data_IF_036293805511
#
_entry.id   IF_036293805511
#
_cell.length_a   1.000
_cell.length_b   1.000
_cell.length_c   1.000
_cell.angle_alpha   90.00
_cell.angle_beta   90.00
_cell.angle_gamma   90.00
#
_symmetry.space_group_name_H-M   'P 1'
#
loop_
_entity.id
_entity.type
_entity.pdbx_description
1 polymer ?
#
# COMPACT_ATOMS: atom_id res chain seq x y z
N UNK A 1 47.65 42.70 2.46
CA UNK A 1 48.12 42.18 3.15
C UNK A 1 47.14 41.00 2.98
N UNK A 2 47.79 39.67 3.97
CA UNK A 2 46.91 38.44 3.45
C UNK A 2 46.82 37.77 2.35
N UNK A 3 47.93 36.67 2.35
CA UNK A 3 48.96 35.78 3.17
C UNK A 3 48.58 34.62 2.59
N UNK A 4 49.63 34.42 1.66
CA UNK A 4 50.12 33.10 0.72
C UNK A 4 50.61 31.64 1.89
N UNK A 5 49.65 31.42 2.58
CA UNK A 5 50.03 29.84 3.24
C UNK A 5 49.69 28.62 2.52
N UNK A 6 50.63 28.75 1.91
CA UNK A 6 51.19 27.36 1.17
C UNK A 6 51.39 26.33 2.40
N UNK A 7 50.22 25.15 2.27
CA UNK A 7 50.57 23.76 3.11
C UNK A 7 50.74 22.65 2.12
N UNK A 8 52.38 22.81 2.35
CA UNK A 8 52.90 21.21 1.12
C UNK A 8 52.51 20.32 2.27
N UNK A 9 51.78 19.13 1.52
CA UNK A 9 51.38 18.22 2.29
C UNK A 9 52.67 17.49 2.76
N UNK A 10 53.35 16.93 3.91
CA UNK A 10 54.06 16.10 4.74
C UNK A 10 54.04 14.61 3.95
N UNK A 11 54.95 14.51 2.73
CA UNK A 11 55.35 13.12 2.50
C UNK A 11 56.06 12.33 4.30
N UNK A 12 54.98 11.58 4.46
CA UNK A 12 55.23 11.21 5.85
C UNK A 12 55.27 9.66 6.50
N UNK A 13 55.42 8.64 5.82
CA UNK A 13 54.99 7.29 6.11
C UNK A 13 55.59 6.36 5.57
N UNK A 14 56.53 5.64 5.82
CA UNK A 14 57.11 4.59 5.52
C UNK A 14 56.07 3.10 5.09
N UNK A 15 55.76 3.23 4.35
CA UNK A 15 54.96 1.92 3.94
C UNK A 15 55.88 0.11 4.59
N UNK A 16 55.40 -0.06 5.83
CA UNK A 16 55.81 -0.99 6.08
C UNK A 16 54.66 -2.08 5.53
N UNK A 17 55.66 -3.11 4.90
CA UNK A 17 55.38 -4.47 4.09
C UNK A 17 54.45 -5.04 5.18
N UNK A 18 53.35 -4.99 5.28
CA UNK A 18 52.68 -6.08 5.74
C UNK A 18 52.94 -7.90 5.03
N UNK A 19 52.80 -8.55 5.89
CA UNK A 19 53.38 -9.73 5.84
C UNK A 19 51.76 -10.07 4.96
N UNK A 20 52.05 -10.99 3.36
CA UNK A 20 50.29 -11.44 2.95
C UNK A 20 49.41 -12.03 4.23
N UNK A 21 48.45 -11.82 3.84
CA UNK A 21 47.43 -12.22 4.89
C UNK A 21 46.85 -13.83 4.08
N UNK A 22 46.78 -14.63 4.96
CA UNK A 22 46.48 -16.07 4.32
C UNK A 22 45.05 -15.90 3.75
N UNK A 23 45.15 -16.69 1.98
CA UNK A 23 43.60 -17.11 1.58
C UNK A 23 42.80 -17.86 2.32
N UNK A 24 41.35 -16.67 2.92
CA UNK A 24 40.40 -17.28 3.09
C UNK A 24 39.03 -18.29 2.12
N UNK A 25 38.44 -19.01 2.52
CA UNK A 25 37.53 -19.00 1.65
C UNK A 25 36.30 -18.15 1.77
N UNK A 26 35.38 -18.47 0.61
CA UNK A 26 34.29 -17.45 0.45
C UNK A 26 33.42 -17.19 1.17
N UNK A 27 33.30 -18.21 2.19
CA UNK A 27 32.00 -18.10 3.16
C UNK A 27 32.75 -17.68 4.36
N UNK A 28 34.15 -17.83 4.63
CA UNK A 28 34.49 -17.50 5.83
C UNK A 28 34.65 -15.62 5.78
N UNK A 29 35.34 -14.84 4.45
CA UNK A 29 34.75 -13.55 3.98
C UNK A 29 33.53 -12.80 4.17
N UNK A 30 32.50 -13.24 3.43
CA UNK A 30 31.08 -13.41 3.92
C UNK A 30 30.87 -12.88 5.12
N UNK A 31 31.13 -13.84 6.32
CA UNK A 31 30.69 -13.91 7.56
C UNK A 31 31.56 -12.62 8.49
N UNK A 32 33.19 -12.53 8.03
CA UNK A 32 33.94 -11.86 8.48
C UNK A 32 32.97 -10.08 8.05
N UNK A 33 32.54 -10.22 6.73
CA UNK A 33 31.97 -9.03 6.59
C UNK A 33 30.85 -8.48 7.24
N UNK A 34 29.88 -9.66 7.88
CA UNK A 34 28.21 -9.33 8.34
C UNK A 34 28.67 -9.36 9.56
N UNK A 35 29.64 -9.63 10.27
CA UNK A 35 30.04 -9.97 11.79
C UNK A 35 30.05 -8.48 12.12
N UNK A 36 30.77 -7.31 11.21
CA UNK A 36 30.95 -5.96 11.17
C UNK A 36 30.68 -5.33 10.83
N UNK A 37 29.16 -5.19 10.04
CA UNK A 37 28.10 -4.47 9.71
C UNK A 37 27.06 -4.64 10.54
N UNK A 38 26.34 -3.12 10.73
CA UNK A 38 25.55 -2.86 11.92
C UNK A 38 24.36 -1.69 10.95
N UNK A 39 23.53 -1.86 11.60
CA UNK A 39 22.21 -1.09 10.77
C UNK A 39 22.91 0.12 11.05
N UNK A 40 22.19 0.97 10.18
CA UNK A 40 22.49 2.64 10.26
C UNK A 40 21.36 2.76 11.25
N UNK A 41 21.60 4.37 11.64
CA UNK A 41 20.30 5.01 12.78
C UNK A 41 19.49 5.34 11.74
N UNK A 42 18.12 5.37 12.49
CA UNK A 42 16.70 5.49 11.69
C UNK A 42 16.88 7.26 11.18
N UNK A 43 16.11 7.83 10.58
CA UNK A 43 15.96 8.90 9.95
C UNK A 43 14.23 8.97 9.53
N UNK A 44 13.93 10.12 9.32
CA UNK A 44 12.08 9.97 8.73
C UNK A 44 11.86 10.82 7.65
N UNK A 45 11.52 10.73 6.73
CA UNK A 45 11.08 10.58 5.18
C UNK A 45 9.59 10.17 5.09
N UNK A 46 9.22 11.22 4.34
CA UNK A 46 7.65 11.04 3.65
C UNK A 46 7.37 9.90 2.73
N UNK A 47 6.72 9.44 2.40
CA UNK A 47 5.73 8.16 2.04
C UNK A 47 6.55 8.19 0.46
N UNK A 48 6.78 9.02 0.02
CA UNK A 48 7.13 9.62 -1.98
C UNK A 48 8.58 9.06 -1.97
N UNK A 49 9.63 9.41 -0.55
CA UNK A 49 10.87 8.51 -0.53
C UNK A 49 11.14 7.53 -0.11
N UNK A 50 9.99 6.36 0.48
CA UNK A 50 10.11 5.68 1.58
C UNK A 50 10.77 4.31 0.49
N UNK A 51 10.54 4.15 -1.20
CA UNK A 51 10.96 3.41 -2.26
C UNK A 51 12.28 2.81 -1.79
N UNK A 52 12.17 1.72 -1.61
CA UNK A 52 13.28 0.94 -1.40
C UNK A 52 14.29 1.33 -0.44
N UNK A 53 13.43 1.61 0.76
CA UNK A 53 14.16 1.97 2.35
C UNK A 53 13.32 0.54 2.56
N UNK A 54 14.34 1.01 4.03
CA UNK A 54 13.95 -0.66 5.32
C UNK A 54 13.10 0.25 6.80
N UNK A 55 12.38 -0.46 6.43
CA UNK A 55 11.78 0.29 8.02
C UNK A 55 12.58 -0.08 8.75
N UNK A 56 12.73 1.23 9.96
CA UNK A 56 13.01 1.03 11.16
C UNK A 56 11.94 0.71 12.55
N UNK A 57 10.99 0.70 12.00
CA UNK A 57 9.90 1.06 13.33
C UNK A 57 8.82 0.13 12.55
N UNK A 58 7.87 -0.46 12.76
CA UNK A 58 6.86 -1.37 12.52
C UNK A 58 5.72 0.24 12.27
N UNK A 59 5.13 0.03 10.83
CA UNK A 59 4.04 0.70 10.92
C UNK A 59 2.40 -0.11 11.01
N UNK A 60 1.40 0.73 11.88
CA UNK A 60 0.42 0.70 12.66
C UNK A 60 -0.85 1.32 11.85
N UNK A 61 -1.58 0.51 11.52
CA UNK A 61 -3.21 1.27 10.63
C UNK A 61 -3.81 2.02 11.92
N UNK A 62 -4.24 3.65 11.27
CA UNK A 62 -5.35 3.95 12.37
C UNK A 62 -6.38 3.97 12.29
N UNK A 63 -6.90 2.80 11.56
CA UNK A 63 -8.53 2.64 10.76
C UNK A 63 -8.55 0.90 10.67
N UNK A 64 -9.64 0.96 10.54
CA UNK A 64 -10.11 -0.55 10.00
C UNK A 64 -10.49 -0.80 8.69
N UNK A 65 -10.08 -1.82 8.65
CA UNK A 65 -10.22 -1.99 6.73
C UNK A 65 -10.93 -3.03 6.53
N UNK A 66 -12.13 -3.23 5.69
CA UNK A 66 -13.01 -2.00 5.51
C UNK A 66 -13.14 -0.99 6.94
N UNK A 67 -12.99 0.09 6.87
CA UNK A 67 -13.92 1.36 8.01
C UNK A 67 -15.36 0.83 8.36
N UNK A 68 -15.74 0.69 7.62
CA UNK A 68 -17.76 0.20 7.70
C UNK A 68 -17.69 -0.91 6.70
N UNK A 69 -19.10 -1.70 7.18
CA UNK A 69 -19.57 -2.91 6.14
C UNK A 69 -19.55 -2.24 5.21
N UNK A 70 -19.67 -2.91 4.57
CA UNK A 70 -19.56 -2.50 2.66
C UNK A 70 -20.04 -3.71 1.77
N UNK A 71 -20.81 -3.17 0.47
CA UNK A 71 -20.64 -4.48 -0.55
C UNK A 71 -19.54 -4.56 -1.24
N UNK A 72 -19.41 -5.91 -1.56
CA UNK A 72 -18.08 -6.46 -2.60
C UNK A 72 -18.46 -6.60 -4.00
N UNK A 73 -19.79 -6.28 -4.04
CA UNK A 73 -20.42 -6.59 -6.02
C UNK A 73 -21.44 -5.03 -5.32
N UNK A 74 -21.98 -4.63 -7.27
CA UNK A 74 -22.84 -4.55 -7.60
C UNK A 74 -24.07 -5.15 -7.39
N UNK A 75 -25.89 -4.33 -6.93
CA UNK A 75 -26.95 -4.52 -7.05
C UNK A 75 -27.42 -4.21 -5.93
N UNK A 76 -28.28 -4.93 -4.87
CA UNK A 76 -28.92 -4.23 -3.99
C UNK A 76 -29.09 -4.85 -2.48
N UNK A 77 -28.68 -4.05 -1.16
CA UNK A 77 -28.32 -4.15 -0.26
C UNK A 77 -30.24 -4.61 0.12
N UNK A 78 -30.33 -5.80 0.49
CA UNK A 78 -31.12 -6.04 1.03
C UNK A 78 -31.20 -6.77 2.68
N UNK A 79 -32.64 -6.87 3.09
CA UNK A 79 -32.47 -8.02 4.39
C UNK A 79 -32.68 -9.77 3.79
N UNK A 80 -32.22 -10.08 4.30
CA UNK A 80 -32.30 -11.70 3.81
C UNK A 80 -33.32 -12.63 4.05
N UNK A 81 -33.62 -12.23 5.28
CA UNK A 81 -35.52 -12.64 6.15
C UNK A 81 -36.30 -12.08 4.45
N UNK A 82 -36.26 -11.05 4.09
CA UNK A 82 -36.87 -10.98 3.14
C UNK A 82 -36.96 -11.50 1.58
N UNK A 83 -36.05 -11.86 1.43
CA UNK A 83 -35.62 -12.81 0.14
C UNK A 83 -35.28 -14.54 0.47
N UNK A 84 -35.78 -14.99 1.16
CA UNK A 84 -35.70 -16.28 1.65
C UNK A 84 -36.84 -16.98 0.84
N UNK A 85 -37.90 -16.63 0.53
CA UNK A 85 -38.58 -17.36 -0.40
C UNK A 85 -38.84 -16.61 -1.62
N UNK A 86 -37.17 -16.38 -2.30
CA UNK A 86 -37.61 -15.95 -3.31
C UNK A 86 -37.81 -16.78 -4.71
N UNK A 87 -38.47 -16.60 -5.89
CA UNK A 87 -38.57 -14.69 -6.33
C UNK A 87 -38.96 -14.38 -5.93
N UNK A 88 -39.05 -12.61 -5.11
CA UNK A 88 -39.78 -12.03 -4.32
C UNK A 88 -40.10 -10.53 -5.28
N UNK A 89 -40.75 -9.59 -5.09
CA UNK A 89 -40.31 -8.47 -5.00
C UNK A 89 -40.51 -7.63 -4.23
N UNK A 90 -39.17 -6.30 -4.50
CA UNK A 90 -39.20 -5.47 -3.04
C UNK A 90 -38.86 -4.10 -3.72
N UNK A 91 -39.57 -3.16 -2.96
CA UNK A 91 -39.55 -1.89 -3.15
C UNK A 91 -38.44 -1.16 -3.05
N UNK A 92 -37.63 -0.56 -3.76
CA UNK A 92 -36.39 0.38 -3.95
C UNK A 92 -36.82 1.83 -3.45
N UNK A 93 -36.05 1.75 -2.36
CA UNK A 93 -36.07 3.11 -1.52
C UNK A 93 -34.84 4.04 -1.68
N UNK A 94 -33.85 4.04 -2.35
CA UNK A 94 -32.51 4.69 -2.73
C UNK A 94 -32.10 3.99 -2.99
N UNK A 95 -30.77 4.70 -3.91
CA UNK A 95 -29.57 3.86 -4.26
C UNK A 95 -28.06 4.70 -3.20
N UNK A 96 -27.00 3.51 -2.84
CA UNK A 96 -26.37 3.88 -3.08
C UNK A 96 -24.61 4.05 -3.47
N UNK A 97 -24.29 5.32 -4.01
CA UNK A 97 -23.25 4.84 -4.13
C UNK A 97 -21.73 5.00 -3.77
N UNK A 98 -20.97 4.43 -4.01
CA UNK A 98 -19.73 4.63 -2.71
C UNK A 98 -19.16 6.12 -2.87
N UNK A 99 -18.83 6.01 -1.63
CA UNK A 99 -18.52 7.49 -0.84
C UNK A 99 -19.65 7.97 -0.44
N UNK A 100 -20.58 7.60 0.10
CA UNK A 100 -21.99 8.45 0.20
C UNK A 100 -22.38 7.53 1.52
N UNK A 101 -22.81 8.18 2.77
CA UNK A 101 -23.47 7.37 3.84
C UNK A 101 -25.38 7.15 3.79
N UNK A 102 -25.66 6.17 4.32
CA UNK A 102 -26.83 6.01 3.52
C UNK A 102 -27.94 6.95 4.28
N UNK A 103 -28.72 7.58 3.46
CA UNK A 103 -29.83 8.53 4.19
C UNK A 103 -30.73 8.07 5.77
N UNK A 104 -30.59 6.60 5.05
CA UNK A 104 -32.25 5.89 5.62
C UNK A 104 -31.87 4.52 5.67
N UNK A 105 -32.33 3.96 6.71
CA UNK A 105 -32.75 2.24 7.04
C UNK A 105 -33.44 1.72 5.98
N UNK A 106 -33.08 -0.03 5.86
CA UNK A 106 -34.25 -0.42 4.79
C UNK A 106 -35.37 -1.05 5.72
N UNK A 107 -36.35 -1.49 5.65
CA UNK A 107 -37.07 -1.67 6.39
C UNK A 107 -37.91 -3.20 5.57
N UNK A 108 -39.17 -3.96 6.08
CA UNK A 108 -38.92 -5.16 5.99
C UNK A 108 -39.61 -4.90 4.08
N UNK A 109 -39.52 -5.80 3.48
CA UNK A 109 -40.01 -5.48 2.42
C UNK A 109 -39.38 -4.02 1.22
N UNK A 110 -38.22 -3.44 1.61
CA UNK A 110 -37.45 -2.67 0.98
C UNK A 110 -36.40 -3.02 0.63
N UNK A 111 -35.63 -2.32 -0.76
CA UNK A 111 -33.95 -2.52 -0.94
C UNK A 111 -33.61 -1.14 -1.36
N UNK A 112 -32.69 -1.16 -1.03
CA UNK A 112 -31.59 -0.01 -2.06
C UNK A 112 -30.80 -0.27 -3.31
N UNK A 113 -30.85 -0.17 -3.62
CA UNK A 113 -29.77 -0.24 -5.02
C UNK A 113 -28.22 0.41 -4.10
N UNK A 114 -27.01 -0.44 -4.55
CA UNK A 114 -25.78 -0.65 -3.75
C UNK A 114 -24.87 -0.91 -4.58
N UNK A 115 -23.71 -0.35 -4.76
CA UNK A 115 -22.38 -0.25 -6.00
C UNK A 115 -21.45 -0.70 -4.87
N UNK A 116 -20.30 -1.68 -5.85
CA UNK A 116 -19.13 -2.02 -5.27
C UNK A 116 -18.48 -1.05 -4.14
N UNK A 117 -18.07 -1.43 -2.70
CA UNK A 117 -17.70 -0.38 -1.95
C UNK A 117 -18.30 0.39 -1.07
N UNK A 118 -19.41 0.60 -1.85
CA UNK A 118 -20.79 1.28 -1.04
C UNK A 118 -21.08 1.21 0.62
N UNK A 119 -21.24 2.04 1.35
CA UNK A 119 -21.80 1.36 2.90
C UNK A 119 -22.63 0.78 3.01
N UNK A 120 -23.00 -0.18 3.51
CA UNK A 120 -24.05 -1.04 4.37
C UNK A 120 -25.28 -0.09 4.56
N UNK A 121 -26.38 0.42 4.25
CA UNK A 121 -27.47 0.59 5.12
C UNK A 121 -27.81 0.14 6.26
N UNK A 122 -28.13 0.88 7.17
CA UNK A 122 -29.09 0.20 8.17
C UNK A 122 -30.17 -0.78 8.39
N UNK A 123 -30.42 -1.83 8.35
CA UNK A 123 -31.42 -2.55 7.90
C UNK A 123 -31.11 -3.78 7.26
N UNK A 124 -30.23 -3.43 6.14
CA UNK A 124 -29.69 -4.36 5.56
C UNK A 124 -28.51 -5.46 6.04
N UNK A 125 -28.71 -6.66 5.56
CA UNK A 125 -27.39 -7.26 6.40
C UNK A 125 -27.03 -8.54 5.51
N UNK A 126 -27.58 -8.28 3.83
CA UNK A 126 -26.98 -9.22 2.59
C UNK A 126 -27.09 -8.32 1.56
N UNK A 127 -26.06 -8.64 0.12
CA UNK A 127 -26.35 -7.72 -0.93
C UNK A 127 -26.85 -9.14 -1.99
N UNK A 128 -27.58 -8.88 -2.34
CA UNK A 128 -27.49 -9.38 -4.06
C UNK A 128 -27.13 -8.80 -5.70
N UNK A 129 -26.51 -9.65 -5.66
CA UNK A 129 -25.75 -9.39 -7.17
C UNK A 129 -26.76 -8.19 -8.67
N UNK A 130 -26.50 -7.23 -9.31
CA UNK A 130 -27.39 -7.03 -9.96
C UNK A 130 -28.01 -8.01 -11.25
N UNK A 131 -27.15 -9.13 -11.40
CA UNK A 131 -27.14 -10.01 -12.29
C UNK A 131 -28.39 -11.15 -11.59
N UNK A 132 -28.79 -11.43 -10.61
CA UNK A 132 -29.78 -11.72 -10.11
C UNK A 132 -31.48 -11.48 -10.05
N UNK A 133 -31.19 -10.15 -10.57
CA UNK A 133 -32.22 -9.01 -10.09
C UNK A 133 -33.05 -8.67 -11.82
N UNK A 134 -34.25 -8.41 -11.69
CA UNK A 134 -34.36 -7.58 -12.48
C UNK A 134 -35.68 -6.48 -12.07
N UNK A 135 -35.42 -5.58 -13.12
CA UNK A 135 -35.96 -4.26 -12.85
C UNK A 135 -37.90 -4.22 -13.21
N UNK A 136 -38.30 -4.33 -12.42
CA UNK A 136 -39.92 -4.13 -12.62
C UNK A 136 -40.71 -3.03 -13.16
N UNK A 137 -40.01 -1.77 -12.64
CA UNK A 137 -40.91 -0.26 -12.96
C UNK A 137 -39.14 0.35 -13.93
N UNK A 138 -39.19 0.89 -14.95
CA UNK A 138 -38.21 1.46 -15.46
C UNK A 138 -37.52 2.58 -14.83
N UNK A 139 -36.54 2.66 -14.64
CA UNK A 139 -35.73 3.88 -14.47
C UNK A 139 -35.89 5.07 -14.65
N UNK A 140 -36.93 5.97 -13.67
CA UNK A 140 -36.88 7.42 -14.21
C UNK A 140 -35.59 8.28 -15.05
N UNK A 141 -36.12 8.41 -16.39
CA UNK A 141 -34.53 8.93 -16.80
C UNK A 141 -34.75 10.09 -16.44
N UNK A 142 -33.71 10.76 -16.45
CA UNK A 142 -33.16 11.54 -15.35
C UNK A 142 -34.21 13.11 -16.31
N UNK A 143 -34.16 13.44 -15.64
CA UNK A 143 -34.66 15.13 -15.78
C UNK A 143 -35.43 15.19 -14.38
N UNK A 144 -34.62 15.72 -13.05
CA UNK A 144 -34.91 16.19 -11.95
C UNK A 144 -34.88 15.30 -10.51
N UNK A 145 -34.34 14.37 -11.03
CA UNK A 145 -34.70 13.75 -9.64
C UNK A 145 -33.11 13.90 -8.73
N UNK A 146 -33.41 13.82 -7.28
CA UNK A 146 -32.31 14.22 -6.72
C UNK A 146 -31.96 13.13 -6.30
N UNK A 147 -30.50 13.26 -6.15
CA UNK A 147 -29.08 12.16 -6.34
C UNK A 147 -29.12 10.65 -5.28
N UNK A 148 -30.43 10.98 -4.95
CA UNK A 148 -31.14 9.73 -3.83
C UNK A 148 -31.96 8.74 -4.37
N UNK A 149 -32.97 8.99 -5.22
CA UNK A 149 -34.02 8.15 -5.47
C UNK A 149 -34.18 7.04 -6.97
N UNK A 150 -33.67 5.99 -6.96
CA UNK A 150 -34.62 5.09 -7.24
C UNK A 150 -36.00 4.76 -6.58
N UNK A 151 -37.14 5.45 -7.10
CA UNK A 151 -38.21 4.92 -6.82
C UNK A 151 -38.96 3.93 -7.69
N UNK A 152 -38.75 2.31 -7.02
CA UNK A 152 -39.76 1.41 -8.09
C UNK A 152 -39.78 0.31 -7.69
N UNK A 153 -39.96 -0.62 -7.88
CA UNK A 153 -39.64 -2.19 -7.78
C UNK A 153 -38.68 -3.12 -8.19
N UNK A 154 -38.23 -3.46 -7.86
CA UNK A 154 -36.99 -4.96 -8.29
C UNK A 154 -37.69 -6.19 -7.90
N UNK A 155 -37.72 -7.22 -9.16
CA UNK A 155 -37.99 -8.93 -8.79
C UNK A 155 -36.52 -9.17 -8.11
N UNK A 156 -36.31 -9.57 -6.98
CA UNK A 156 -34.94 -10.16 -6.59
C UNK A 156 -35.13 -11.70 -6.90
N UNK A 157 -34.40 -12.50 -7.96
CA UNK A 157 -34.44 -14.02 -8.41
C UNK A 157 -33.77 -15.11 -7.26
N UNK A 158 -33.24 -14.65 -6.73
CA UNK A 158 -32.17 -15.86 -5.87
C UNK A 158 -32.26 -15.24 -4.53
N UNK A 159 -32.55 -15.97 -3.47
CA UNK A 159 -32.58 -15.92 -2.27
C UNK A 159 -30.68 -15.61 -1.63
N UNK A 160 -30.61 -15.25 -0.38
CA UNK A 160 -28.87 -14.79 0.36
C UNK A 160 -29.23 -15.00 1.44
N UNK A 161 -28.31 -15.66 1.97
CA UNK A 161 -28.41 -15.78 3.52
C UNK A 161 -27.16 -14.36 4.41
N UNK A 162 -27.93 -14.08 5.02
CA UNK A 162 -27.44 -13.06 6.18
C UNK A 162 -25.29 -12.73 5.59
N UNK A 163 -24.84 -11.86 5.35
CA UNK A 163 -23.36 -11.35 5.23
C UNK A 163 -23.12 -11.96 3.95
N UNK A 164 -24.07 -12.48 2.70
CA UNK A 164 -23.71 -12.74 1.38
C UNK A 164 -23.35 -11.16 0.48
N UNK A 165 -21.72 -11.18 0.11
CA UNK A 165 -21.44 -9.92 -0.37
C UNK A 165 -21.53 -8.91 0.33
N UNK A 166 -21.05 -9.03 1.97
CA UNK A 166 -20.83 -8.33 2.33
C UNK A 166 -19.55 -8.38 3.39
N UNK A 167 -18.59 -7.00 2.74
CA UNK A 167 -17.70 -7.39 4.15
C UNK A 167 -17.58 -6.59 5.38
N UNK A 168 -17.37 -6.84 6.50
CA UNK A 168 -17.50 -6.73 7.68
C UNK A 168 -16.24 -5.18 8.08
N UNK A 169 -16.37 -4.67 8.76
CA UNK A 169 -15.68 -3.77 9.23
C UNK A 169 -14.78 -4.20 9.93
N UNK A 170 -13.08 -4.02 9.55
CA UNK A 170 -12.05 -4.65 10.11
C UNK A 170 -11.77 -6.17 9.58
N UNK A 171 -12.71 -6.90 8.46
CA UNK A 171 -12.48 -7.92 7.95
C UNK A 171 -10.79 -8.02 7.60
N UNK A 172 -10.22 -7.61 6.40
CA UNK A 172 -8.99 -7.62 6.61
C UNK A 172 -7.88 -7.07 7.64
N UNK A 173 -7.86 -5.83 8.23
CA UNK A 173 -7.10 -5.26 9.03
C UNK A 173 -7.61 -4.23 10.24
N UNK A 174 -7.77 -4.58 11.45
CA UNK A 174 -8.37 -4.09 12.58
C UNK A 174 -7.07 -2.90 13.04
N UNK A 175 -8.15 -1.64 13.43
CA UNK A 175 -7.24 -0.54 14.10
C UNK A 175 -5.99 -0.69 15.01
N UNK A 176 -5.10 -0.58 15.04
CA UNK A 176 -3.72 -0.68 16.38
C UNK A 176 -3.18 -1.84 15.62
N UNK A 177 -3.44 -2.91 14.38
CA UNK A 177 -2.53 -3.89 14.36
C UNK A 177 -1.73 -3.21 13.36
N UNK A 178 -0.55 -4.13 13.67
CA UNK A 178 0.73 -3.74 12.65
C UNK A 178 0.73 -4.29 10.94
N UNK A 179 0.88 -3.41 10.08
CA UNK A 179 0.62 -3.55 8.39
C UNK A 179 1.45 -3.83 8.37
N UNK A 180 2.95 -3.78 8.66
CA UNK A 180 4.19 -3.64 8.36
C UNK A 180 5.47 -3.70 9.45
N UNK A 181 6.27 -4.85 9.50
CA UNK A 181 7.18 -4.88 10.49
C UNK A 181 8.09 -4.14 10.28
N UNK A 182 9.01 -3.85 11.62
CA UNK A 182 10.08 -3.29 11.41
C UNK A 182 11.03 -4.50 10.38
N UNK A 183 12.07 -3.79 9.60
CA UNK A 183 12.48 -4.33 9.32
C UNK A 183 12.71 -5.05 7.57
N UNK A 184 10.94 -4.47 7.52
CA UNK A 184 10.73 -4.58 6.08
C UNK A 184 11.09 -3.79 4.78
N UNK A 185 11.51 -4.00 3.71
CA UNK A 185 11.78 -3.18 2.76
C UNK A 185 10.72 -2.74 1.69
N UNK A 186 10.95 -1.72 2.22
CA UNK A 186 9.48 -0.92 1.15
C UNK A 186 10.06 -0.71 -0.33
N UNK A 187 8.84 -2.30 -0.93
CA UNK A 187 8.24 -2.39 -2.34
C UNK A 187 7.22 -1.36 -2.39
N UNK A 188 6.89 -1.48 -4.09
CA UNK A 188 5.49 -0.44 -4.31
C UNK A 188 4.33 -1.15 -3.67
N UNK A 189 4.24 -1.92 -2.99
CA UNK A 189 3.36 -2.83 -2.59
C UNK A 189 3.25 -2.75 -1.02
N UNK A 190 4.51 -2.42 -0.34
CA UNK A 190 4.73 -2.08 1.01
C UNK A 190 4.74 -0.58 1.54
N UNK A 191 4.76 0.21 -0.08
CA UNK A 191 4.41 1.86 0.21
C UNK A 191 2.70 1.73 0.05
N UNK A 192 2.24 0.93 -0.82
CA UNK A 192 1.08 1.14 -0.92
C UNK A 192 0.19 0.59 0.67
N UNK A 193 0.68 -0.45 0.97
CA UNK A 193 0.49 -0.90 2.57
C UNK A 193 0.71 0.18 3.64
N UNK A 194 1.45 1.08 3.77
CA UNK A 194 2.13 2.22 4.29
C UNK A 194 0.98 3.10 4.38
N UNK A 195 0.35 3.60 3.13
CA UNK A 195 -0.66 5.12 2.17
C UNK A 195 -1.75 4.18 2.55
N UNK A 196 -2.48 3.14 2.52
CA UNK A 196 -3.70 2.25 2.79
C UNK A 196 -3.98 2.99 4.70
N UNK A 197 -2.64 2.32 5.75
CA UNK A 197 -2.80 2.76 6.99
C UNK A 197 -2.44 4.47 7.58
N UNK A 198 -2.43 5.54 6.56
CA UNK A 198 -2.50 6.54 6.77
C UNK A 198 -0.93 7.07 7.13
N UNK A 199 -0.04 6.24 6.79
CA UNK A 199 1.33 6.51 7.22
C UNK A 199 2.14 7.07 6.05
N UNK A 200 2.17 8.39 6.18
CA UNK A 200 2.62 9.24 5.25
C UNK A 200 4.11 9.42 5.76
N UNK A 201 4.24 9.64 7.18
CA UNK A 201 5.22 9.57 7.55
C UNK A 201 6.33 8.61 8.13
N UNK A 202 7.56 8.10 7.44
CA UNK A 202 8.05 6.37 7.89
C UNK A 202 9.39 6.86 8.44
N UNK A 203 9.70 5.90 9.80
CA UNK A 203 11.03 5.90 10.28
C UNK A 203 11.40 4.73 9.66
N UNK A 204 12.75 4.91 8.74
CA UNK A 204 13.30 3.76 8.14
C UNK A 204 14.95 3.60 8.36
N UNK A 205 15.39 3.31 8.31
CA UNK A 205 17.51 3.31 7.99
C UNK A 205 17.73 4.29 7.13
N UNK A 206 18.64 4.67 7.99
CA UNK A 206 19.45 5.70 6.90
C UNK A 206 20.07 5.10 6.01
N UNK A 207 20.69 5.66 4.49
CA UNK A 207 21.19 5.07 3.27
C UNK A 207 22.69 5.01 3.47
N UNK A 208 23.68 3.84 3.16
CA UNK A 208 24.99 3.82 3.76
C UNK A 208 25.60 5.06 2.97
N UNK A 209 26.28 6.17 3.05
CA UNK A 209 27.22 6.57 2.20
C UNK A 209 28.84 6.01 1.70
N UNK A 210 28.63 5.34 0.52
CA UNK A 210 29.69 4.97 0.09
C UNK A 210 30.78 5.56 -1.37
N UNK A 211 32.01 6.27 -0.63
CA UNK A 211 32.78 6.78 -1.46
C UNK A 211 33.53 5.26 -2.39
N UNK A 212 33.83 5.71 -3.21
CA UNK A 212 34.37 4.80 -4.18
C UNK A 212 36.18 5.27 -4.88
N UNK A 213 37.27 4.71 -4.58
CA UNK A 213 38.62 5.25 -4.89
C UNK A 213 38.88 4.24 -5.74
N UNK A 214 39.55 4.41 -7.08
CA UNK A 214 40.06 4.09 -8.25
C UNK A 214 42.01 4.06 -7.75
N UNK A 215 42.30 3.23 -7.55
CA UNK A 215 43.97 3.42 -8.04
C UNK A 215 44.66 2.82 -9.09
N UNK A 216 45.80 3.36 -10.07
CA UNK A 216 46.17 2.76 -11.12
C UNK A 216 46.78 3.72 -11.91
N UNK A 217 48.07 3.86 -12.08
CA UNK A 217 48.15 4.88 -13.06
C UNK A 217 48.39 4.48 -14.43
N UNK A 218 47.91 3.35 -14.99
CA UNK A 218 47.25 2.80 -15.75
C UNK A 218 45.85 3.85 -16.38
N UNK A 219 45.09 3.78 -15.68
CA UNK A 219 43.63 4.10 -15.39
C UNK A 219 43.69 5.53 -16.12
N UNK A 220 42.60 5.74 -16.94
CA UNK A 220 42.24 6.88 -17.53
C UNK A 220 40.69 7.09 -17.33
N UNK A 221 39.84 8.07 -17.42
CA UNK A 221 38.73 8.61 -17.53
C UNK A 221 38.00 8.00 -18.45
N UNK A 222 36.71 7.27 -18.44
CA UNK A 222 35.67 6.68 -19.18
C UNK A 222 35.46 7.40 -20.69
N UNK A 223 35.67 8.67 -20.70
CA UNK A 223 35.58 9.77 -21.90
C UNK A 223 36.74 9.89 -22.28
N UNK A 224 38.22 9.56 -21.61
CA UNK A 224 39.61 9.50 -22.66
C UNK A 224 39.87 8.75 -23.24
N UNK A 225 40.55 8.64 -24.71
CA UNK A 225 40.89 7.95 -25.87
C UNK A 225 41.94 7.18 -24.94
N UNK A 226 42.44 5.59 -24.48
CA UNK A 226 43.97 5.40 -23.59
C UNK A 226 44.68 5.76 -24.52
N UNK A 227 45.73 5.56 -24.34
CA UNK A 227 46.97 5.34 -25.48
C UNK A 227 47.88 4.69 -24.46
N UNK A 228 49.17 3.86 -25.33
CA UNK A 228 50.02 3.40 -24.89
C UNK A 228 49.50 1.83 -24.40
N UNK A 229 49.74 2.32 -23.10
CA UNK A 229 49.36 1.38 -21.77
C UNK A 229 48.60 1.28 -21.27
N UNK A 230 47.40 2.44 -21.36
CA UNK A 230 46.34 2.71 -20.28
C UNK A 230 45.07 1.63 -20.63
N UNK A 231 44.19 2.14 -20.00
CA UNK A 231 42.71 1.44 -19.64
C UNK A 231 41.94 2.17 -19.04
N UNK A 232 40.79 2.14 -19.73
CA UNK A 232 39.57 2.96 -18.87
C UNK A 232 39.41 2.51 -17.66
N UNK A 233 38.91 3.46 -16.57
CA UNK A 233 38.47 2.95 -15.06
C UNK A 233 36.78 2.85 -15.55
N UNK A 234 36.56 1.32 -15.61
CA UNK A 234 35.06 0.84 -15.83
C UNK A 234 34.54 0.54 -14.50
#
# INVERSE_FOLDING_TARGET
MNGTGGIAPKVGGSGQDAAPRPLIPLHEAQRIVLEHVHALEEEEVILDEALHRVLARPVVTDVDDPPFDRSVMDGYAVRAADVADAPVRLRVVGAIPAGTVPERSIRPGECMQINTGAMMPDGADAVVRVEATEPVTPEPRASHASETEPVGEVLIRTAVEPGTFVARRGDHVQKGEVVLEAGTRMTPGAVGAAAAAGATLLHVRRRPQVAVLVTGSELVSPAEVPVGAQIRNS
#
